data_IF_251014663565
#
_entry.id   IF_251014663565
#
_cell.length_a   1.000
_cell.length_b   1.000
_cell.length_c   1.000
_cell.angle_alpha   90.00
_cell.angle_beta   90.00
_cell.angle_gamma   90.00
#
_symmetry.space_group_name_H-M   'P 1'
#
loop_
_entity.id
_entity.type
_entity.pdbx_description
1 polymer ?
#
# COMPACT_ATOMS: atom_id res chain seq x y z
N UNK A 1 -21.09 5.13 19.86
CA UNK A 1 -21.21 3.65 19.84
C UNK A 1 -19.81 3.50 19.57
N UNK A 2 -19.74 1.72 19.37
CA UNK A 2 -18.32 1.02 18.55
C UNK A 2 -18.82 1.25 17.23
N UNK A 3 -19.90 0.85 17.24
CA UNK A 3 -20.56 0.73 15.77
C UNK A 3 -20.20 2.25 14.66
N UNK A 4 -20.69 3.48 15.08
CA UNK A 4 -20.39 4.40 14.71
C UNK A 4 -18.65 4.71 14.45
N UNK A 5 -17.76 4.05 15.39
CA UNK A 5 -16.21 4.41 15.41
C UNK A 5 -15.88 3.47 14.57
N UNK A 6 -16.74 2.63 14.56
CA UNK A 6 -16.30 1.32 13.16
C UNK A 6 -16.17 2.13 11.80
N UNK A 7 -17.61 2.07 11.83
CA UNK A 7 -17.49 3.30 10.55
C UNK A 7 -16.96 4.32 9.89
N UNK A 8 -16.81 5.35 10.88
CA UNK A 8 -15.85 5.72 10.62
C UNK A 8 -14.90 5.67 10.21
N UNK A 9 -14.03 5.04 11.24
CA UNK A 9 -12.30 4.31 10.71
C UNK A 9 -12.19 3.48 9.36
N UNK A 10 -13.59 3.12 9.06
CA UNK A 10 -13.82 2.12 7.41
C UNK A 10 -13.87 3.31 6.40
N UNK A 11 -14.75 4.16 7.18
CA UNK A 11 -14.88 5.57 5.91
C UNK A 11 -13.24 6.61 5.85
N UNK A 12 -12.35 6.55 6.96
CA UNK A 12 -11.16 7.20 6.72
C UNK A 12 -10.13 6.04 5.95
N UNK A 13 -10.23 5.17 6.33
CA UNK A 13 -9.54 4.22 5.48
C UNK A 13 -9.53 4.34 4.21
N UNK A 14 -11.12 4.43 3.29
CA UNK A 14 -11.31 4.71 2.16
C UNK A 14 -11.21 5.49 1.56
N UNK A 15 -10.71 6.72 2.29
CA UNK A 15 -9.93 8.24 2.13
C UNK A 15 -9.12 7.98 1.44
N UNK A 16 -7.90 7.67 2.35
CA UNK A 16 -6.78 7.10 2.58
C UNK A 16 -5.77 6.13 1.52
N UNK A 17 -6.99 5.32 0.80
CA UNK A 17 -6.80 4.57 -0.03
C UNK A 17 -6.86 5.33 -1.71
N UNK A 18 -7.71 6.44 -1.81
CA UNK A 18 -8.15 7.49 -3.02
C UNK A 18 -6.56 8.04 -2.51
N UNK A 19 -6.43 8.77 -1.32
CA UNK A 19 -5.65 10.00 -1.63
C UNK A 19 -4.24 8.76 -1.65
N UNK A 20 -3.71 8.03 -1.36
CA UNK A 20 -2.83 6.80 -2.19
C UNK A 20 -2.96 6.52 -3.50
N UNK A 21 -4.16 6.04 -4.32
CA UNK A 21 -4.02 6.11 -5.84
C UNK A 21 -3.96 7.67 -6.17
N UNK A 22 -4.45 8.76 -6.27
CA UNK A 22 -4.07 9.85 -6.31
C UNK A 22 -2.37 9.77 -6.60
N UNK A 23 -1.67 9.74 -5.44
CA UNK A 23 -0.01 9.87 -5.33
C UNK A 23 0.43 9.08 -6.05
N UNK A 24 -0.09 7.68 -6.63
CA UNK A 24 0.38 6.87 -7.40
C UNK A 24 0.67 7.31 -8.86
N UNK A 25 -0.40 8.39 -9.12
CA UNK A 25 -0.46 8.60 -10.79
C UNK A 25 0.40 10.00 -10.64
N UNK A 26 1.32 10.34 -9.46
CA UNK A 26 2.55 11.64 -10.06
C UNK A 26 3.61 10.52 -10.11
N UNK A 27 4.47 11.61 -10.79
CA UNK A 27 5.96 10.99 -11.00
C UNK A 27 5.97 10.49 -9.38
N UNK A 28 7.01 9.45 -9.17
CA UNK A 28 7.76 8.99 -7.92
C UNK A 28 9.51 9.51 -7.95
N UNK A 29 9.90 10.32 -7.32
CA UNK A 29 11.49 10.14 -7.06
C UNK A 29 11.90 9.17 -5.71
N UNK A 30 12.81 8.46 -6.31
CA UNK A 30 13.31 7.47 -5.24
C UNK A 30 14.71 7.39 -5.36
N UNK A 31 15.58 7.45 -4.27
CA UNK A 31 16.89 7.78 -4.11
C UNK A 31 17.06 6.16 -3.77
N UNK A 32 17.99 5.34 -4.20
CA UNK A 32 18.28 4.00 -4.21
C UNK A 32 20.04 4.01 -3.65
N UNK A 33 20.51 3.07 -3.44
CA UNK A 33 22.21 3.00 -3.02
C UNK A 33 22.47 1.28 -2.49
N UNK A 34 22.91 1.40 -2.98
CA UNK A 34 23.97 -1.13 -2.43
C UNK A 34 25.57 -0.05 -1.78
N UNK A 35 25.51 -0.33 -0.54
CA UNK A 35 26.62 0.13 -0.16
C UNK A 35 27.13 -1.14 0.96
N UNK A 36 28.59 -1.11 0.28
CA UNK A 36 29.11 -2.51 0.78
C UNK A 36 29.21 -3.93 0.12
N UNK A 37 29.08 -3.57 -1.21
CA UNK A 37 28.66 -5.14 -2.12
C UNK A 37 29.75 -5.32 -2.31
N UNK A 38 30.48 -6.32 -1.92
CA UNK A 38 31.81 -6.87 -1.59
C UNK A 38 31.75 -8.25 -2.43
N UNK A 39 32.82 -8.18 -3.27
CA UNK A 39 32.45 -9.45 -4.81
C UNK A 39 34.10 -10.04 -4.51
N UNK A 40 34.29 -11.30 -4.07
CA UNK A 40 35.37 -11.96 -4.02
C UNK A 40 35.11 -13.16 -5.10
N UNK A 41 35.58 -13.50 -6.18
CA UNK A 41 35.52 -14.32 -7.32
C UNK A 41 36.81 -14.84 -8.02
N UNK A 42 36.34 -15.96 -8.36
CA UNK A 42 37.77 -16.85 -9.32
C UNK A 42 37.02 -17.06 -10.82
N UNK A 43 37.32 -16.19 -11.90
CA UNK A 43 36.62 -16.54 -12.82
C UNK A 43 37.70 -17.22 -14.06
N UNK A 44 37.54 -18.16 -14.42
CA UNK A 44 38.59 -18.82 -15.43
C UNK A 44 38.04 -17.91 -17.02
N UNK A 45 38.74 -17.63 -17.15
CA UNK A 45 39.17 -16.75 -18.44
C UNK A 45 40.04 -17.59 -19.56
N UNK A 46 39.80 -17.97 -20.77
CA UNK A 46 40.04 -17.89 -21.87
C UNK A 46 40.75 -16.89 -22.87
N UNK A 47 42.26 -16.40 -23.05
CA UNK A 47 42.70 -15.78 -23.79
C UNK A 47 42.48 -15.88 -25.77
N UNK A 48 42.39 -15.13 -25.73
CA UNK A 48 41.76 -15.07 -27.57
C UNK A 48 43.14 -15.40 -28.14
N UNK A 49 44.15 -15.37 -27.62
CA UNK A 49 45.35 -14.65 -28.45
C UNK A 49 46.09 -16.35 -28.21
N UNK A 50 46.27 -17.61 -27.39
CA UNK A 50 46.65 -18.86 -27.41
C UNK A 50 45.96 -19.82 -27.13
N UNK A 51 44.42 -19.44 -26.85
CA UNK A 51 43.29 -20.29 -26.26
C UNK A 51 43.55 -20.87 -24.62
N UNK A 52 44.66 -20.07 -24.04
CA UNK A 52 45.02 -20.91 -22.78
C UNK A 52 43.75 -20.43 -21.88
N UNK A 53 44.09 -20.91 -20.76
CA UNK A 53 43.29 -20.63 -19.69
C UNK A 53 43.52 -19.90 -17.96
N UNK A 54 43.14 -18.83 -17.97
CA UNK A 54 43.68 -18.36 -16.88
C UNK A 54 42.60 -18.03 -15.39
N UNK A 55 43.24 -18.22 -14.42
CA UNK A 55 42.08 -17.94 -13.11
C UNK A 55 42.49 -16.18 -13.17
N UNK A 56 41.70 -15.75 -13.37
CA UNK A 56 41.29 -14.17 -12.38
C UNK A 56 40.67 -14.15 -11.83
N UNK A 57 40.94 -13.70 -10.72
CA UNK A 57 40.40 -13.29 -9.19
C UNK A 57 40.05 -11.94 -9.58
N UNK A 58 38.64 -11.63 -9.32
CA UNK A 58 38.59 -10.76 -9.04
C UNK A 58 38.26 -9.92 -7.28
N UNK A 59 38.09 -8.80 -6.92
CA UNK A 59 38.39 -8.69 -5.04
C UNK A 59 38.43 -7.54 -5.13
N UNK A 60 36.69 -7.05 -5.25
CA UNK A 60 36.47 -5.82 -5.08
C UNK A 60 35.14 -5.42 -3.91
N UNK A 61 35.05 -4.07 -3.61
CA UNK A 61 33.94 -3.78 -3.13
C UNK A 61 33.35 -2.57 -3.80
N UNK A 62 32.13 -2.84 -4.05
CA UNK A 62 31.38 -1.65 -5.14
C UNK A 62 30.57 -0.46 -4.03
N UNK A 63 30.18 0.14 -3.94
CA UNK A 63 29.44 1.37 -3.73
C UNK A 63 28.62 2.01 -5.04
N UNK A 64 27.38 2.14 -4.84
CA UNK A 64 26.47 2.58 -5.43
C UNK A 64 25.67 3.39 -5.20
N UNK A 65 25.06 4.78 -5.55
CA UNK A 65 24.07 5.77 -5.45
C UNK A 65 23.23 5.81 -6.92
N UNK A 66 21.98 5.79 -6.63
CA UNK A 66 21.31 6.22 -7.70
C UNK A 66 20.25 6.96 -7.79
N UNK A 67 19.47 7.93 -8.58
CA UNK A 67 18.48 8.24 -8.47
C UNK A 67 17.77 8.19 -9.50
N UNK A 68 16.01 7.43 -9.37
CA UNK A 68 15.29 7.05 -10.32
C UNK A 68 13.83 7.97 -10.50
N UNK A 69 13.24 8.55 -11.74
CA UNK A 69 12.11 8.80 -11.26
C UNK A 69 11.29 7.58 -12.03
N UNK A 70 9.92 7.65 -11.65
CA UNK A 70 9.07 6.58 -12.40
C UNK A 70 8.09 7.34 -12.54
N UNK A 71 7.01 7.06 -13.73
CA UNK A 71 5.55 7.37 -13.76
C UNK A 71 5.40 6.65 -14.70
N UNK A 72 3.76 6.39 -14.13
CA UNK A 72 2.76 5.67 -14.98
C UNK A 72 2.24 6.48 -15.82
N UNK A 73 2.06 5.63 -16.98
CA UNK A 73 1.65 6.43 -18.48
C UNK A 73 -0.09 5.81 -18.51
N UNK A 74 -0.89 6.54 -18.00
CA UNK A 74 -2.62 5.98 -17.68
C UNK A 74 -2.82 5.59 -19.57
N UNK A 75 -2.37 6.03 -20.47
CA UNK A 75 -3.14 6.35 -21.53
C UNK A 75 -2.77 4.68 -22.28
N UNK A 76 -1.11 4.74 -22.18
CA UNK A 76 -0.86 3.59 -22.99
C UNK A 76 -0.51 2.07 -21.96
N UNK A 77 -0.57 2.18 -20.76
CA UNK A 77 -0.74 1.17 -19.74
C UNK A 77 0.65 0.94 -19.60
N UNK A 78 2.22 1.88 -20.05
CA UNK A 78 3.41 1.01 -20.01
C UNK A 78 3.92 2.45 -18.58
N UNK A 79 4.81 2.20 -18.60
CA UNK A 79 5.90 2.65 -17.28
C UNK A 79 6.80 3.12 -17.67
N UNK A 80 7.37 4.42 -17.71
CA UNK A 80 8.46 5.42 -17.51
C UNK A 80 9.37 5.42 -17.29
N UNK A 81 10.38 5.27 -16.66
CA UNK A 81 11.75 5.12 -15.47
C UNK A 81 12.64 6.42 -16.31
N UNK A 82 13.18 7.28 -15.63
CA UNK A 82 14.62 7.74 -16.03
C UNK A 82 15.30 7.89 -14.64
N UNK A 83 16.40 7.39 -14.69
CA UNK A 83 17.62 7.17 -13.69
C UNK A 83 19.17 7.69 -14.06
N UNK A 84 19.75 8.06 -13.30
CA UNK A 84 20.97 8.40 -12.82
C UNK A 84 21.94 7.33 -11.84
N UNK A 85 22.53 6.71 -12.25
CA UNK A 85 23.70 6.29 -11.36
C UNK A 85 24.99 6.75 -11.56
N UNK A 86 25.73 6.58 -10.01
CA UNK A 86 26.98 6.68 -10.02
C UNK A 86 27.62 5.69 -8.88
N UNK A 87 28.81 4.70 -9.67
CA UNK A 87 29.47 4.15 -8.75
C UNK A 87 30.72 3.89 -8.63
N UNK A 88 31.22 3.30 -7.46
CA UNK A 88 32.39 3.77 -7.06
C UNK A 88 32.64 2.17 -6.56
N UNK A 89 33.97 1.57 -7.34
CA UNK A 89 34.59 -0.01 -7.48
C UNK A 89 35.98 0.35 -6.69
N UNK A 90 36.30 0.10 -5.54
CA UNK A 90 37.79 -0.07 -4.89
C UNK A 90 37.60 -1.42 -5.20
N UNK A 91 39.18 -1.72 -5.97
CA UNK A 91 39.66 -3.04 -6.72
C UNK A 91 40.72 -3.25 -5.70
N UNK A 92 40.82 -4.51 -5.08
CA UNK A 92 41.82 -4.83 -3.90
C UNK A 92 42.47 -5.87 -4.83
N UNK A 93 44.11 -6.40 -4.46
CA UNK A 93 44.59 -7.47 -4.85
C UNK A 93 45.83 -6.69 -5.25
N UNK A 94 47.03 -6.94 -6.33
CA UNK A 94 48.12 -6.82 -6.53
C UNK A 94 48.25 -5.44 -7.55
N UNK A 95 47.12 -5.43 -7.81
CA UNK A 95 47.22 -4.12 -8.60
C UNK A 95 45.36 -3.15 -7.78
N UNK A 96 45.88 -2.22 -6.94
CA UNK A 96 44.67 -1.64 -6.49
C UNK A 96 44.29 -0.43 -6.81
N UNK A 97 43.18 -0.66 -7.27
CA UNK A 97 42.31 0.41 -8.13
C UNK A 97 41.26 1.28 -7.81
N UNK A 98 41.21 2.24 -8.02
CA UNK A 98 40.01 2.89 -7.59
C UNK A 98 39.30 3.34 -8.97
N UNK A 99 37.57 3.08 -9.36
CA UNK A 99 37.53 3.62 -10.22
C UNK A 99 36.31 3.98 -10.15
N UNK A 100 35.46 4.73 -10.87
CA UNK A 100 34.16 5.61 -10.64
C UNK A 100 33.70 5.32 -12.08
N UNK A 101 32.10 5.43 -11.85
CA UNK A 101 31.67 4.34 -13.06
C UNK A 101 30.45 5.46 -12.80
N UNK A 102 29.66 6.52 -13.97
CA UNK A 102 28.69 6.92 -13.51
C UNK A 102 27.47 6.99 -15.30
N UNK A 103 26.23 6.67 -14.65
CA UNK A 103 25.35 6.61 -15.78
C UNK A 103 24.63 7.27 -15.91
N UNK A 104 24.67 9.12 -16.17
CA UNK A 104 24.11 10.45 -16.40
C UNK A 104 22.41 10.22 -16.50
N UNK A 105 22.24 9.32 -17.22
CA UNK A 105 20.65 9.43 -17.75
C UNK A 105 20.64 8.15 -18.20
N UNK A 106 19.37 7.21 -17.92
CA UNK A 106 19.44 6.52 -18.59
C UNK A 106 17.68 6.53 -18.73
N UNK A 107 17.04 6.34 -19.60
CA UNK A 107 15.92 6.31 -19.89
C UNK A 107 15.42 5.02 -20.27
N UNK A 108 14.15 4.50 -19.66
CA UNK A 108 13.94 3.47 -20.16
C UNK A 108 12.17 3.57 -20.62
N UNK A 109 11.65 2.68 -21.03
CA UNK A 109 10.07 2.77 -21.40
C UNK A 109 9.70 1.26 -21.17
N UNK A 110 8.98 0.78 -20.49
CA UNK A 110 8.51 -0.58 -19.95
C UNK A 110 6.81 -0.56 -20.73
N UNK A 111 6.98 -1.34 -21.82
CA UNK A 111 4.87 -1.57 -22.35
C UNK A 111 4.67 -2.78 -22.19
N UNK A 112 3.39 -3.38 -21.65
CA UNK A 112 2.86 -4.30 -21.74
C UNK A 112 2.00 -4.37 -22.49
N UNK A 113 2.36 -5.22 -24.07
CA UNK A 113 1.54 -5.71 -25.08
C UNK A 113 0.30 -6.94 -25.28
N UNK A 114 -0.15 -7.28 -24.40
CA UNK A 114 -0.78 -8.79 -23.88
C UNK A 114 -1.11 -8.31 -22.82
N UNK A 115 -1.41 -7.30 -22.25
CA UNK A 115 -2.03 -7.30 -21.01
C UNK A 115 -3.14 -6.20 -20.46
N UNK A 116 -3.88 -6.31 -19.98
CA UNK A 116 -5.16 -5.00 -19.81
C UNK A 116 -4.70 -3.50 -19.50
N UNK A 117 -4.74 -2.42 -19.75
CA UNK A 117 -4.56 -1.23 -19.10
C UNK A 117 -4.79 -0.88 -17.66
N UNK A 118 -3.85 -1.50 -16.79
CA UNK A 118 -4.28 -1.27 -15.50
C UNK A 118 -4.87 0.31 -15.02
N UNK A 119 -3.78 0.94 -15.42
CA UNK A 119 -4.24 2.39 -15.08
C UNK A 119 -5.45 3.41 -15.55
N UNK A 120 -5.79 3.11 -16.86
CA UNK A 120 -7.07 3.00 -17.41
C UNK A 120 -8.23 2.87 -16.33
N UNK A 121 -8.45 1.96 -16.06
CA UNK A 121 -9.20 0.96 -15.26
C UNK A 121 -9.48 1.67 -13.68
N UNK A 122 -8.01 1.53 -13.39
CA UNK A 122 -8.08 1.84 -11.91
C UNK A 122 -8.51 3.54 -11.81
N UNK A 123 -8.34 4.35 -13.06
CA UNK A 123 -8.95 5.93 -13.20
C UNK A 123 -10.18 6.03 -12.90
N UNK A 124 -11.02 4.29 -13.41
CA UNK A 124 -12.22 4.88 -13.97
C UNK A 124 -13.15 4.39 -12.05
N UNK A 125 -12.45 3.41 -11.65
CA UNK A 125 -12.73 2.79 -10.86
C UNK A 125 -12.86 3.32 -9.52
N UNK A 126 -11.71 3.26 -9.08
CA UNK A 126 -11.26 4.39 -7.78
C UNK A 126 -12.00 5.43 -6.95
N UNK A 127 -12.45 6.59 -8.28
CA UNK A 127 -13.65 7.26 -7.71
C UNK A 127 -14.73 6.71 -6.81
N UNK A 128 -15.19 5.69 -7.93
CA UNK A 128 -16.45 4.99 -7.67
C UNK A 128 -16.24 4.19 -6.01
N UNK A 129 -15.44 3.84 -6.00
CA UNK A 129 -14.92 2.91 -4.89
C UNK A 129 -14.86 3.99 -3.53
N UNK A 130 -14.15 4.98 -3.55
CA UNK A 130 -14.22 6.04 -2.79
C UNK A 130 -16.04 6.52 -2.66
N UNK A 131 -16.44 6.89 -3.93
CA UNK A 131 -18.24 7.20 -3.35
C UNK A 131 -18.70 6.27 -2.53
N UNK A 132 -18.67 4.74 -3.29
CA UNK A 132 -19.29 3.71 -2.78
C UNK A 132 -19.06 3.74 -0.99
N UNK A 133 -17.92 3.90 -0.47
CA UNK A 133 -17.26 4.23 1.09
C UNK A 133 -17.92 5.40 1.55
N UNK A 134 -18.10 6.03 0.88
CA UNK A 134 -18.83 7.51 1.53
C UNK A 134 -20.28 6.74 1.66
N UNK A 135 -20.57 6.34 0.49
CA UNK A 135 -22.15 6.07 0.84
C UNK A 135 -22.86 5.03 1.85
N UNK A 136 -22.01 3.74 2.09
CA UNK A 136 -21.70 2.95 3.31
C UNK A 136 -21.14 3.54 4.17
N UNK A 137 -20.55 4.73 5.14
CA UNK A 137 -20.04 5.42 5.98
C UNK A 137 -21.62 5.89 6.36
N UNK A 138 -22.94 6.56 5.11
CA UNK A 138 -23.65 7.06 6.12
C UNK A 138 -25.00 5.96 5.98
N UNK A 139 -25.32 4.82 5.14
CA UNK A 139 -25.61 3.90 5.59
C UNK A 139 -25.39 2.94 7.02
N UNK A 140 -24.13 3.19 7.38
CA UNK A 140 -24.04 2.43 8.47
C UNK A 140 -24.14 3.49 9.71
N UNK A 141 -23.80 4.99 9.86
CA UNK A 141 -24.66 5.77 10.75
C UNK A 141 -25.91 5.45 10.85
N UNK A 142 -26.71 5.55 9.81
CA UNK A 142 -28.58 5.73 9.63
C UNK A 142 -28.66 4.37 10.56
N UNK A 143 -27.98 3.34 9.89
CA UNK A 143 -28.02 1.83 11.17
C UNK A 143 -27.78 2.10 12.41
N UNK A 144 -26.98 2.47 13.13
CA UNK A 144 -26.69 2.82 14.14
C UNK A 144 -27.72 3.60 15.09
N UNK A 145 -28.32 4.79 14.57
CA UNK A 145 -29.47 5.54 15.01
C UNK A 145 -30.53 4.46 14.86
N UNK A 146 -31.01 3.52 13.75
CA UNK A 146 -32.37 2.49 14.05
C UNK A 146 -32.04 2.03 15.22
N UNK A 147 -30.75 1.27 15.00
CA UNK A 147 -30.58 0.61 16.65
C UNK A 147 -31.11 1.09 17.97
N UNK A 148 -30.02 2.27 18.31
CA UNK A 148 -30.67 3.04 19.54
C UNK A 148 -31.96 3.33 19.36
N UNK A 149 -32.64 4.22 18.37
CA UNK A 149 -34.27 4.05 18.64
C UNK A 149 -34.59 2.64 19.01
N UNK A 150 -34.75 1.48 18.60
CA UNK A 150 -34.83 0.18 18.66
C UNK A 150 -34.50 -0.05 20.07
N UNK A 151 -33.91 -0.10 20.14
CA UNK A 151 -33.28 -0.03 21.86
C UNK A 151 -34.32 0.49 22.47
N UNK A 152 -34.30 1.98 22.56
CA UNK A 152 -35.17 2.68 23.46
C UNK A 152 -36.49 2.18 23.48
N UNK A 153 -37.10 2.32 22.46
CA UNK A 153 -38.25 1.02 22.73
C UNK A 153 -38.50 0.20 22.74
N UNK A 154 -37.61 -0.67 23.29
CA UNK A 154 -38.03 -1.89 23.96
C UNK A 154 -37.74 -1.55 25.19
N UNK A 155 -36.83 -0.62 25.82
CA UNK A 155 -36.42 0.02 27.04
C UNK A 155 -37.88 0.44 27.31
N UNK A 156 -38.42 1.13 27.17
CA UNK A 156 -39.64 1.95 27.26
C UNK A 156 -41.02 0.85 27.53
N UNK A 157 -41.00 -0.12 26.50
CA UNK A 157 -41.76 -1.13 26.41
C UNK A 157 -41.77 -2.23 27.60
N UNK A 158 -40.24 -2.18 28.27
CA UNK A 158 -40.36 -3.16 28.88
C UNK A 158 -40.72 -2.43 30.71
N UNK A 159 -40.34 -1.00 30.55
CA UNK A 159 -40.65 -0.65 31.66
C UNK A 159 -42.09 -0.46 32.14
N UNK A 160 -43.04 -0.29 30.85
CA UNK A 160 -44.49 -0.35 31.15
C UNK A 160 -45.15 -1.74 31.48
N UNK A 161 -44.64 -2.45 30.93
CA UNK A 161 -45.24 -3.91 31.31
C UNK A 161 -44.35 -4.58 32.56
N UNK A 162 -43.39 -4.12 33.11
CA UNK A 162 -42.69 -3.61 34.31
C UNK A 162 -44.41 -3.38 35.85
N UNK A 163 -44.59 -1.86 34.95
CA UNK A 163 -45.56 -1.20 35.95
C UNK A 163 -47.28 -1.62 35.85
N UNK A 164 -47.45 -2.48 34.61
CA UNK A 164 -48.78 -3.20 34.90
C UNK A 164 -48.35 -4.50 35.60
N UNK A 165 -47.67 -5.31 35.56
CA UNK A 165 -47.28 -6.30 36.35
C UNK A 165 -47.17 -6.42 37.63
N UNK A 166 -46.66 -5.07 38.09
CA UNK A 166 -46.75 -4.57 39.40
C UNK A 166 -48.10 -4.36 39.93
N UNK A 167 -48.95 -3.56 39.23
CA UNK A 167 -50.42 -3.22 39.42
C UNK A 167 -51.36 -4.60 39.33
N UNK A 168 -51.17 -5.51 38.64
CA UNK A 168 -51.71 -6.52 38.66
C UNK A 168 -51.31 -7.82 39.74
N UNK A 169 -50.03 -8.10 40.09
CA UNK A 169 -49.82 -8.01 41.67
C UNK A 169 -50.53 -7.64 42.99
N UNK A 170 -50.18 -6.34 42.85
CA UNK A 170 -51.24 -5.46 44.10
C UNK A 170 -52.25 -5.89 44.08
N UNK A 171 -52.77 -5.73 42.96
CA UNK A 171 -54.30 -5.52 43.00
C UNK A 171 -54.61 -7.60 43.37
N UNK A 172 -54.22 -8.51 43.01
CA UNK A 172 -54.35 -9.93 43.10
C UNK A 172 -54.18 -9.84 45.13
N UNK A 173 -53.00 -9.28 45.17
CA UNK A 173 -52.91 -9.61 46.92
C UNK A 173 -53.54 -9.01 48.01
N UNK A 174 -54.20 -7.46 47.12
CA UNK A 174 -55.58 -7.01 47.62
C UNK A 174 -57.28 -7.92 47.57
N UNK A 175 -57.16 -9.17 46.34
CA UNK A 175 -58.16 -9.67 46.33
C UNK A 175 -58.00 -11.12 47.41
N UNK A 176 -56.66 -11.30 47.52
CA UNK A 176 -56.38 -12.50 48.39
C UNK A 176 -56.50 -12.31 49.77
N UNK A 177 -56.68 -10.87 50.24
CA UNK A 177 -56.82 -10.07 52.08
C UNK A 177 -58.26 -10.47 51.76
N UNK A 178 -59.03 -10.66 51.26
CA UNK A 178 -60.49 -10.03 51.59
C UNK A 178 -61.01 -11.91 51.98
#
# INVERSE_FOLDING_TARGET
SVAALEAKHAFVSTYWAYRSYQASRLPSLVLYGNLMNFDRSLTLLQSYEDGSFRYASTYNLQNSLGLQIAQNVTFTGGRLYVYSDLSRIDQFGLNKKLTWYSQPVTVRYVQPLFSYNQFKWDKLIEPKEYERGRRRYVESMEQVTINAVSAYFTLVQALKNQEVVKANYENTEKMRSV
#
